data_IF_966226983428
#
_entry.id   IF_966226983428
#
_cell.length_a   1.000
_cell.length_b   1.000
_cell.length_c   1.000
_cell.angle_alpha   90.00
_cell.angle_beta   90.00
_cell.angle_gamma   90.00
#
_symmetry.space_group_name_H-M   'P 1'
#
loop_
_entity.id
_entity.type
_entity.pdbx_description
1 polymer ?
#
# COMPACT_ATOMS: atom_id res chain seq x y z
N UNK A 1 11.28 14.55 -18.09
CA UNK A 1 12.37 13.86 -18.42
C UNK A 1 13.61 14.04 -18.98
N UNK A 2 14.56 14.77 -18.49
CA UNK A 2 16.06 15.08 -19.18
C UNK A 2 16.89 13.78 -18.90
N UNK A 3 16.85 13.15 -20.60
CA UNK A 3 17.87 12.15 -20.69
C UNK A 3 19.14 12.76 -21.47
N UNK A 4 19.88 12.81 -20.49
CA UNK A 4 21.14 13.44 -21.01
C UNK A 4 22.08 11.72 -22.29
N UNK A 5 22.60 12.94 -23.11
CA UNK A 5 23.64 12.18 -23.87
C UNK A 5 24.56 11.61 -23.78
N UNK A 6 25.21 10.35 -24.59
CA UNK A 6 26.37 10.11 -24.38
C UNK A 6 27.63 10.36 -25.07
N UNK A 7 28.28 10.51 -24.53
CA UNK A 7 30.10 11.21 -24.89
C UNK A 7 30.10 10.74 -26.14
N UNK A 8 30.73 11.08 -27.21
CA UNK A 8 31.21 10.79 -28.78
C UNK A 8 32.67 10.42 -28.73
N UNK A 9 32.11 9.35 -29.40
CA UNK A 9 33.33 8.42 -29.68
C UNK A 9 34.08 9.36 -30.62
N UNK A 10 35.35 9.31 -30.14
CA UNK A 10 36.95 9.69 -30.98
C UNK A 10 37.19 8.69 -32.15
N UNK A 11 36.88 8.45 -33.19
CA UNK A 11 37.28 7.94 -34.42
C UNK A 11 38.95 8.34 -34.38
N UNK A 12 40.07 7.39 -34.70
CA UNK A 12 40.76 7.29 -34.79
C UNK A 12 41.17 7.16 -36.19
N UNK A 13 41.94 7.77 -36.78
CA UNK A 13 42.49 8.26 -38.37
C UNK A 13 43.26 6.86 -38.62
N UNK A 14 42.87 6.01 -39.42
CA UNK A 14 43.45 5.01 -40.59
C UNK A 14 43.81 5.53 -41.86
N UNK A 15 44.50 6.62 -42.59
CA UNK A 15 44.45 6.23 -44.43
C UNK A 15 44.07 5.24 -44.78
N UNK A 16 42.91 5.39 -45.64
CA UNK A 16 43.12 4.76 -46.80
C UNK A 16 41.67 5.15 -47.63
N UNK A 17 42.05 5.12 -48.88
CA UNK A 17 41.11 5.48 -50.02
C UNK A 17 39.46 6.50 -50.08
N UNK A 18 39.88 7.03 -50.74
CA UNK A 18 38.85 8.12 -51.23
C UNK A 18 37.35 7.85 -51.44
N UNK A 19 36.74 7.40 -50.18
CA UNK A 19 35.44 7.72 -50.61
C UNK A 19 34.84 9.19 -50.09
N UNK A 20 34.57 9.59 -51.33
CA UNK A 20 34.05 10.91 -51.15
C UNK A 20 32.44 10.67 -51.31
N UNK A 21 32.37 10.62 -49.71
CA UNK A 21 30.43 10.51 -49.09
C UNK A 21 29.82 11.85 -50.11
N UNK A 22 29.44 11.65 -51.11
CA UNK A 22 28.40 12.97 -50.76
C UNK A 22 27.93 13.14 -50.02
N UNK A 23 28.16 14.44 -49.49
CA UNK A 23 26.95 14.62 -48.13
C UNK A 23 25.53 15.09 -49.02
N UNK A 24 24.75 14.29 -48.85
CA UNK A 24 23.53 14.72 -49.48
C UNK A 24 23.28 16.27 -49.37
N UNK A 25 23.13 17.17 -50.23
CA UNK A 25 23.09 18.49 -50.25
C UNK A 25 21.47 19.04 -49.60
N UNK A 26 20.64 18.16 -49.86
CA UNK A 26 19.35 18.16 -49.41
C UNK A 26 18.88 17.21 -48.44
N UNK A 27 18.80 17.85 -47.18
CA UNK A 27 18.45 16.73 -45.94
C UNK A 27 16.67 16.88 -45.66
N UNK A 28 16.57 15.57 -45.46
CA UNK A 28 15.05 15.33 -45.56
C UNK A 28 14.57 16.45 -44.82
N UNK A 29 13.19 17.21 -45.01
CA UNK A 29 12.52 17.89 -44.39
C UNK A 29 11.90 17.76 -43.38
N UNK A 30 11.70 16.46 -42.98
CA UNK A 30 11.05 15.80 -41.97
C UNK A 30 12.59 15.55 -40.50
N UNK A 31 12.96 15.28 -41.36
CA UNK A 31 14.30 14.91 -39.78
C UNK A 31 15.51 15.39 -40.20
N UNK A 32 15.80 16.44 -40.94
CA UNK A 32 16.92 17.14 -40.88
C UNK A 32 18.38 16.22 -40.80
N UNK A 33 18.24 14.96 -42.08
CA UNK A 33 19.32 14.09 -41.97
C UNK A 33 19.09 13.33 -40.89
N UNK A 34 18.54 12.97 -39.81
CA UNK A 34 19.15 12.39 -38.35
C UNK A 34 18.40 11.12 -38.45
N UNK A 35 17.48 11.03 -40.04
CA UNK A 35 17.23 9.73 -39.76
C UNK A 35 15.46 8.95 -39.28
N UNK A 36 15.21 10.27 -38.17
CA UNK A 36 14.37 10.00 -36.80
C UNK A 36 13.35 10.91 -37.24
N UNK A 37 12.15 10.87 -36.46
CA UNK A 37 11.56 12.33 -36.43
C UNK A 37 10.81 11.82 -35.13
N UNK A 38 11.01 12.78 -33.90
CA UNK A 38 9.75 12.97 -32.74
C UNK A 38 7.94 12.72 -32.94
N UNK A 39 7.84 12.10 -32.25
CA UNK A 39 6.26 11.92 -33.33
C UNK A 39 5.85 11.03 -31.51
N UNK A 40 4.61 11.88 -30.89
CA UNK A 40 4.23 11.98 -29.74
C UNK A 40 2.98 10.77 -30.03
N UNK A 41 2.81 10.05 -29.44
CA UNK A 41 1.94 8.46 -29.03
C UNK A 41 1.40 8.11 -28.17
N UNK A 42 -0.23 8.48 -28.15
CA UNK A 42 -0.43 8.15 -26.67
C UNK A 42 -0.94 6.60 -26.69
N UNK A 43 -0.55 5.89 -25.36
CA UNK A 43 -0.45 4.19 -25.47
C UNK A 43 -1.59 3.45 -24.43
N UNK A 44 -2.46 3.23 -24.90
CA UNK A 44 -3.33 2.18 -24.10
C UNK A 44 -2.58 1.24 -23.13
N UNK A 45 -2.15 1.22 -21.82
CA UNK A 45 -1.80 0.10 -20.46
C UNK A 45 -3.12 -0.49 -19.85
N UNK A 46 -2.83 -1.83 -20.31
CA UNK A 46 -4.17 -2.46 -19.30
C UNK A 46 -2.90 -3.11 -17.97
N UNK A 47 -3.47 -2.04 -17.11
CA UNK A 47 -3.09 -2.96 -15.71
C UNK A 47 -3.58 -4.09 -14.87
N UNK A 48 -3.18 -5.08 -15.08
CA UNK A 48 -3.47 -6.22 -13.95
C UNK A 48 -4.11 -5.71 -12.34
N UNK A 49 -5.27 -6.73 -11.90
CA UNK A 49 -5.31 -6.06 -10.41
C UNK A 49 -3.94 -7.30 -10.16
N UNK A 50 -4.01 -6.38 -8.75
CA UNK A 50 -3.05 -6.91 -7.81
C UNK A 50 -1.65 -6.86 -8.15
N UNK A 51 -1.20 -5.98 -8.82
CA UNK A 51 -0.13 -5.50 -9.20
C UNK A 51 1.14 -4.47 -7.80
N UNK A 52 2.06 -4.67 -7.48
CA UNK A 52 2.57 -3.57 -6.36
C UNK A 52 3.93 -3.18 -6.91
N UNK A 53 3.85 -2.12 -5.73
CA UNK A 53 4.99 -0.70 -6.59
C UNK A 53 6.25 -1.97 -6.74
N UNK A 54 6.69 -1.44 -7.38
CA UNK A 54 7.81 -1.87 -8.45
C UNK A 54 7.31 -2.72 -9.73
N UNK A 55 6.44 -3.20 -9.74
CA UNK A 55 5.88 -4.31 -10.75
C UNK A 55 6.06 -3.14 -12.17
N UNK A 56 6.90 -4.09 -13.41
CA UNK A 56 7.22 -3.47 -14.63
C UNK A 56 6.24 -4.04 -15.35
N UNK A 57 5.41 -3.14 -16.03
CA UNK A 57 4.59 -3.58 -17.53
C UNK A 57 5.51 -3.64 -18.60
N UNK A 58 6.09 -4.70 -19.32
CA UNK A 58 6.37 -4.61 -20.76
C UNK A 58 5.32 -4.32 -22.02
N UNK A 59 5.37 -3.64 -23.08
CA UNK A 59 5.23 -2.90 -23.91
C UNK A 59 5.64 -3.53 -25.47
N UNK A 60 5.78 -4.25 -25.60
CA UNK A 60 6.83 -4.83 -26.83
C UNK A 60 6.38 -4.00 -28.02
N UNK A 61 7.92 -3.67 -28.46
CA UNK A 61 7.76 -2.75 -29.86
C UNK A 61 7.31 -1.74 -29.61
N UNK A 62 7.00 -0.67 -28.21
CA UNK A 62 6.75 0.50 -28.14
C UNK A 62 7.98 1.46 -27.66
N UNK A 63 8.63 0.63 -27.51
CA UNK A 63 10.07 1.82 -27.37
C UNK A 63 10.96 2.48 -28.47
N UNK A 64 11.68 3.08 -28.34
CA UNK A 64 12.47 4.09 -29.21
C UNK A 64 12.66 3.53 -30.89
N UNK A 65 12.32 3.73 -31.57
CA UNK A 65 12.54 3.26 -33.21
C UNK A 65 14.33 3.12 -33.12
N UNK A 66 14.40 1.51 -33.81
CA UNK A 66 15.39 1.17 -34.02
C UNK A 66 16.75 2.25 -34.86
N UNK A 67 18.20 2.17 -34.60
CA UNK A 67 18.97 2.67 -36.26
C UNK A 67 18.78 2.17 -37.18
N UNK A 68 18.52 2.81 -38.11
CA UNK A 68 19.00 2.41 -39.97
C UNK A 68 17.46 1.69 -39.94
N UNK A 69 16.27 2.04 -39.82
CA UNK A 69 14.96 0.91 -40.07
C UNK A 69 14.97 -0.09 -39.04
N UNK A 70 15.50 -0.84 -38.23
CA UNK A 70 15.81 -1.49 -37.68
C UNK A 70 14.29 -1.86 -36.39
N UNK A 71 14.27 -2.77 -35.83
CA UNK A 71 12.81 -2.82 -35.00
C UNK A 71 13.10 -1.64 -33.83
N UNK A 72 11.82 -1.80 -33.67
CA UNK A 72 11.72 -0.89 -32.46
C UNK A 72 11.99 -1.23 -31.03
N UNK A 73 13.04 -0.79 -30.07
CA UNK A 73 12.82 -1.62 -28.87
C UNK A 73 11.60 -1.82 -28.01
N UNK A 74 11.41 -2.02 -26.57
CA UNK A 74 10.08 -2.24 -25.31
C UNK A 74 10.42 -1.09 -24.92
N UNK A 75 8.85 -0.60 -24.30
CA UNK A 75 8.73 0.45 -23.02
C UNK A 75 7.89 -0.37 -21.90
N UNK A 76 9.01 0.07 -20.96
CA UNK A 76 8.79 -0.70 -19.71
C UNK A 76 7.57 0.52 -18.94
N UNK A 77 6.57 0.06 -18.31
CA UNK A 77 6.12 0.85 -17.02
C UNK A 77 6.43 0.48 -16.21
N UNK A 78 6.59 1.69 -15.15
CA UNK A 78 6.96 1.09 -13.80
C UNK A 78 5.80 1.40 -12.87
N UNK A 79 5.39 0.69 -11.78
CA UNK A 79 3.86 0.82 -11.51
C UNK A 79 4.35 1.23 -9.85
N UNK A 80 3.83 2.46 -9.06
CA UNK A 80 3.89 3.07 -8.40
C UNK A 80 2.86 2.66 -7.52
N UNK A 81 2.31 2.14 -6.19
CA UNK A 81 1.26 2.15 -5.61
C UNK A 81 1.03 3.41 -4.39
N UNK A 82 0.24 4.09 -4.24
CA UNK A 82 -0.23 5.44 -3.71
C UNK A 82 -0.48 4.53 -2.23
N UNK A 83 -0.25 4.72 -1.25
CA UNK A 83 -1.03 4.43 0.34
C UNK A 83 -2.16 4.95 0.21
N UNK A 84 -2.98 4.13 0.92
CA UNK A 84 -4.56 4.03 1.16
C UNK A 84 -4.75 4.83 2.81
N UNK A 85 -5.49 5.64 2.50
CA UNK A 85 -5.62 6.08 4.16
C UNK A 85 -6.27 5.43 5.57
N UNK A 86 -7.20 4.05 4.31
CA UNK A 86 -7.22 3.14 5.53
C UNK A 86 -6.85 1.88 5.22
N UNK A 87 -6.38 1.38 4.55
CA UNK A 87 -5.84 0.13 4.37
C UNK A 87 -4.39 0.07 4.15
N UNK A 88 -3.66 -0.83 4.91
CA UNK A 88 -1.93 -0.85 4.90
C UNK A 88 -2.14 -2.31 3.98
N UNK A 89 -1.47 -2.62 2.93
CA UNK A 89 -1.17 -3.64 1.97
C UNK A 89 0.01 -4.46 2.42
N UNK A 90 -0.16 -5.92 2.77
CA UNK A 90 1.21 -6.70 2.91
C UNK A 90 1.01 -7.51 1.96
N UNK A 91 1.29 -7.77 1.12
CA UNK A 91 0.92 -8.75 -0.09
C UNK A 91 0.20 -9.11 -0.50
N UNK A 92 -0.74 -9.70 -0.03
CA UNK A 92 -2.29 -9.93 -0.42
C UNK A 92 -2.90 -9.91 0.37
N UNK A 93 -3.01 -9.27 1.64
CA UNK A 93 -3.56 -9.06 2.92
C UNK A 93 -3.79 -7.76 3.13
N UNK A 94 -5.13 -7.30 3.64
CA UNK A 94 -4.60 -5.70 4.20
C UNK A 94 -5.38 -5.92 5.24
N UNK A 95 -4.61 -4.28 6.03
CA UNK A 95 -4.77 -4.64 7.27
C UNK A 95 -5.86 -2.94 7.39
N UNK A 96 -6.58 -3.12 8.51
CA UNK A 96 -7.39 -2.21 8.48
C UNK A 96 -7.52 -1.68 9.95
N UNK A 97 -7.37 -0.73 10.62
CA UNK A 97 -7.70 -0.19 12.24
C UNK A 97 -8.70 -0.03 12.05
N UNK A 98 -10.20 -0.45 13.02
CA UNK A 98 -11.37 0.01 13.44
C UNK A 98 -11.67 0.55 14.86
N UNK A 99 -12.06 1.81 14.70
CA UNK A 99 -12.26 2.18 15.89
C UNK A 99 -13.56 1.89 16.41
N UNK A 100 -14.19 1.36 17.43
CA UNK A 100 -15.34 0.88 18.27
C UNK A 100 -15.13 1.96 19.67
N UNK A 101 -16.54 1.84 20.11
CA UNK A 101 -16.69 2.44 21.50
C UNK A 101 -16.80 1.21 22.52
N UNK A 102 -16.27 1.89 23.43
CA UNK A 102 -16.15 1.10 25.10
C UNK A 102 -17.23 -0.11 25.58
N UNK A 103 -18.92 0.40 25.21
CA UNK A 103 -20.00 0.02 25.40
C UNK A 103 -19.91 -1.33 23.80
N UNK A 104 -20.02 -0.69 23.12
CA UNK A 104 -19.99 -2.25 21.87
C UNK A 104 -18.83 -3.02 22.20
N UNK A 105 -17.33 -3.27 22.58
CA UNK A 105 -16.71 -3.84 23.00
C UNK A 105 -17.16 -4.89 24.40
N UNK A 106 -17.91 -3.83 25.30
CA UNK A 106 -18.37 -4.63 26.86
C UNK A 106 -19.32 -5.73 26.30
N UNK A 107 -20.06 -5.17 25.51
CA UNK A 107 -21.67 -6.09 25.61
C UNK A 107 -21.58 -6.61 24.34
N UNK A 108 -20.81 -6.21 23.26
CA UNK A 108 -20.82 -6.85 21.59
C UNK A 108 -21.84 -5.83 20.86
N UNK A 109 -21.59 -6.51 19.72
CA UNK A 109 -22.51 -5.64 18.62
C UNK A 109 -21.89 -6.00 17.00
N UNK A 110 -22.84 -4.98 16.17
CA UNK A 110 -22.17 -5.44 14.97
C UNK A 110 -21.94 -3.90 14.40
N UNK A 111 -20.90 -3.96 13.73
CA UNK A 111 -20.16 -2.50 12.93
C UNK A 111 -19.79 -3.17 11.70
N UNK A 112 -20.14 -1.83 10.92
CA UNK A 112 -19.77 -1.81 9.36
C UNK A 112 -18.52 -1.40 8.93
N UNK A 113 -18.08 -2.69 8.44
CA UNK A 113 -16.55 -2.54 8.04
C UNK A 113 -15.64 -2.22 6.36
N UNK A 114 -15.74 -1.31 6.21
CA UNK A 114 -14.89 -1.01 4.34
C UNK A 114 -14.27 -2.09 3.96
N UNK A 115 -14.65 -2.66 2.94
CA UNK A 115 -13.77 -3.47 1.96
C UNK A 115 -13.85 -2.86 0.39
N UNK A 116 -13.00 -3.84 -0.22
CA UNK A 116 -12.77 -3.19 -1.61
C UNK A 116 -13.92 -3.38 -2.06
N UNK A 117 -14.44 -4.36 -1.83
CA UNK A 117 -16.04 -4.67 -3.07
C UNK A 117 -16.88 -3.97 -1.87
N UNK A 118 -16.65 -3.27 -0.96
CA UNK A 118 -18.42 -2.69 -0.25
C UNK A 118 -18.07 -2.65 1.01
N UNK A 119 -19.29 -2.60 1.86
CA UNK A 119 -19.37 -3.04 3.11
C UNK A 119 -19.63 -4.24 3.77
N UNK A 120 -19.21 -4.88 4.87
CA UNK A 120 -19.43 -5.94 4.89
C UNK A 120 -19.66 -5.94 6.63
N UNK A 121 -20.73 -6.29 7.69
CA UNK A 121 -20.75 -6.26 9.02
C UNK A 121 -19.88 -7.28 9.84
N UNK A 122 -19.44 -6.93 10.76
CA UNK A 122 -18.33 -7.38 11.43
C UNK A 122 -19.03 -7.70 12.46
N UNK A 123 -19.18 -8.85 12.73
CA UNK A 123 -20.00 -9.07 14.69
C UNK A 123 -18.44 -8.80 15.57
N UNK A 124 -18.79 -8.08 16.81
CA UNK A 124 -18.30 -7.82 17.68
C UNK A 124 -18.60 -9.04 18.86
N UNK A 125 -17.74 -9.62 19.25
CA UNK A 125 -18.21 -10.79 20.78
C UNK A 125 -18.13 -9.59 21.70
N UNK A 126 -19.24 -9.99 22.67
CA UNK A 126 -19.21 -9.31 24.25
C UNK A 126 -17.20 -9.31 25.06
N UNK A 127 -16.88 -8.25 25.40
CA UNK A 127 -15.61 -8.78 26.39
C UNK A 127 -14.23 -8.67 25.17
N UNK A 128 -15.07 -7.80 23.85
CA UNK A 128 -13.59 -7.53 22.71
C UNK A 128 -12.61 -6.53 23.90
N UNK A 129 -11.35 -7.13 23.56
CA UNK A 129 -10.53 -6.48 24.33
C UNK A 129 -9.65 -5.57 23.05
N UNK A 130 -9.32 -4.18 23.36
CA UNK A 130 -8.31 -3.44 22.28
C UNK A 130 -7.23 -4.27 21.53
N UNK A 131 -6.87 -4.45 20.40
CA UNK A 131 -5.86 -4.95 19.74
C UNK A 131 -6.58 -6.38 19.26
N UNK A 132 -7.88 -6.38 19.20
CA UNK A 132 -7.88 -7.80 18.52
C UNK A 132 -7.86 -8.25 17.34
N UNK A 133 -7.35 -9.00 16.31
CA UNK A 133 -7.56 -8.94 14.53
C UNK A 133 -8.65 -9.51 14.53
N UNK A 134 -9.46 -9.22 13.88
CA UNK A 134 -10.78 -10.04 13.08
C UNK A 134 -10.07 -10.61 11.77
N UNK A 135 -10.16 -11.70 11.23
CA UNK A 135 -9.84 -11.88 9.79
C UNK A 135 -11.34 -12.47 9.35
N UNK A 136 -11.39 -11.05 7.59
CA UNK A 136 -12.31 -11.09 7.11
C UNK A 136 -11.73 -11.81 5.73
N UNK A 137 -12.25 -13.54 5.74
CA UNK A 137 -11.42 -14.05 4.60
C UNK A 137 -11.93 -14.23 3.12
N UNK A 138 -10.97 -13.71 2.20
CA UNK A 138 -11.08 -13.89 0.95
C UNK A 138 -11.58 -11.94 0.38
N UNK A 139 -11.24 -11.31 1.25
CA UNK A 139 -11.25 -9.96 1.42
C UNK A 139 -10.16 -8.30 1.66
N UNK A 140 -9.10 -9.33 1.10
CA UNK A 140 -7.50 -8.68 0.55
C UNK A 140 -7.81 -9.15 -0.93
N UNK A 141 -6.52 -8.81 -1.54
CA UNK A 141 -6.07 -8.24 -2.69
C UNK A 141 -6.14 -9.81 -3.77
N UNK A 142 -5.71 -9.98 -4.70
CA UNK A 142 -5.47 -10.65 -5.79
C UNK A 142 -4.19 -10.60 -5.94
N UNK A 143 -2.98 -11.18 -6.02
CA UNK A 143 -1.67 -10.98 -6.74
C UNK A 143 -1.85 -11.35 -8.21
N UNK A 144 -1.01 -10.51 -8.63
CA UNK A 144 -0.10 -11.13 -10.48
C UNK A 144 0.19 -12.33 -10.23
N UNK A 145 0.89 -12.80 -9.11
CA UNK A 145 1.84 -14.37 -9.42
C UNK A 145 1.68 -15.04 -8.51
N UNK A 146 -0.04 -14.62 -8.01
CA UNK A 146 -0.32 -16.28 -7.01
C UNK A 146 -1.36 -16.23 -7.16
N UNK A 147 -2.11 -18.02 -6.88
CA UNK A 147 -3.33 -17.98 -6.85
C UNK A 147 -3.93 -17.57 -5.69
N UNK A 148 -5.27 -16.85 -5.61
CA UNK A 148 -6.03 -16.62 -4.87
C UNK A 148 -6.14 -15.18 -3.98
N UNK A 149 -7.61 -15.07 -3.44
CA UNK A 149 -7.49 -13.18 -3.33
C UNK A 149 -6.97 -13.55 -1.05
N UNK A 150 -6.35 -12.58 -0.69
CA UNK A 150 -5.61 -12.49 0.22
C UNK A 150 -7.04 -12.66 1.21
N UNK A 151 -6.99 -12.25 2.79
CA UNK A 151 -7.73 -11.60 3.56
C UNK A 151 -7.70 -10.10 4.27
N UNK A 152 -8.53 -9.96 4.53
CA UNK A 152 -8.51 -8.72 5.47
C UNK A 152 -8.87 -8.84 6.91
N UNK A 153 -7.54 -8.33 7.39
CA UNK A 153 -7.52 -8.22 9.47
C UNK A 153 -7.62 -6.53 9.66
N UNK A 154 -8.60 -6.93 10.61
CA UNK A 154 -9.34 -5.99 11.06
C UNK A 154 -8.85 -5.50 12.70
N UNK A 155 -8.12 -4.76 13.14
CA UNK A 155 -7.53 -4.69 14.13
C UNK A 155 -8.93 -4.08 14.69
N UNK A 156 -8.94 -4.18 15.85
CA UNK A 156 -9.75 -3.36 17.00
C UNK A 156 -9.13 -2.30 17.66
N UNK A 157 -9.71 -1.39 17.86
CA UNK A 157 -9.18 -0.26 18.37
C UNK A 157 -10.43 0.39 19.66
N UNK A 158 -10.45 0.68 20.68
CA UNK A 158 -11.06 0.99 21.84
C UNK A 158 -10.72 2.63 21.30
N UNK A 159 -11.97 3.30 21.47
CA UNK A 159 -11.96 4.79 21.11
C UNK A 159 -12.83 5.28 22.46
N UNK A 160 -12.42 5.87 23.05
CA UNK A 160 -12.76 6.70 24.48
C UNK A 160 -13.69 7.81 24.53
N UNK A 161 -14.38 7.85 24.72
CA UNK A 161 -15.43 8.91 24.10
C UNK A 161 -15.08 10.34 24.81
N UNK A 162 -15.45 11.43 24.02
CA UNK A 162 -15.26 13.16 23.75
C UNK A 162 -16.50 13.68 24.57
N UNK A 163 -16.27 14.74 25.20
CA UNK A 163 -17.09 15.91 25.45
C UNK A 163 -18.75 14.58 25.67
N UNK A 164 -18.10 14.81 27.26
CA UNK A 164 -20.00 13.63 27.71
C UNK A 164 -20.52 14.64 28.42
N UNK A 165 -21.72 14.48 27.85
CA UNK A 165 -22.84 14.90 28.87
C UNK A 165 -23.16 14.73 30.19
N UNK A 166 -23.60 15.37 30.71
CA UNK A 166 -23.59 15.12 32.61
C UNK A 166 -24.07 14.12 32.65
N UNK A 167 -25.48 13.56 32.18
CA UNK A 167 -25.71 13.01 32.26
C UNK A 167 -25.01 10.84 31.44
N UNK A 168 -23.54 11.38 30.93
CA UNK A 168 -23.37 10.00 30.30
C UNK A 168 -22.00 10.27 31.51
N UNK A 169 -21.53 11.36 32.09
CA UNK A 169 -20.14 11.01 33.38
C UNK A 169 -21.34 10.44 34.54
N UNK A 170 -22.40 10.77 35.18
CA UNK A 170 -23.40 10.23 35.98
C UNK A 170 -23.11 8.57 35.58
N UNK A 171 -23.77 7.90 34.77
CA UNK A 171 -23.46 6.51 34.11
C UNK A 171 -22.14 5.96 34.29
N UNK A 172 -21.22 6.78 33.60
CA UNK A 172 -19.78 6.38 33.58
C UNK A 172 -19.40 6.16 34.95
N UNK A 173 -20.14 7.11 36.24
CA UNK A 173 -19.29 7.13 37.32
C UNK A 173 -19.87 5.78 37.95
N UNK A 174 -21.29 5.66 38.05
CA UNK A 174 -21.73 4.66 38.27
C UNK A 174 -21.63 3.72 38.13
N UNK A 175 -21.34 3.09 36.78
CA UNK A 175 -20.32 1.88 36.17
C UNK A 175 -19.03 1.93 36.88
N UNK A 176 -18.29 2.38 36.85
CA UNK A 176 -16.88 2.45 37.62
C UNK A 176 -17.43 2.14 39.20
N UNK A 177 -18.42 3.02 40.29
CA UNK A 177 -18.48 2.45 41.36
C UNK A 177 -18.70 0.87 41.09
N UNK A 178 -19.85 0.58 39.99
CA UNK A 178 -20.47 -1.14 40.16
C UNK A 178 -18.68 -1.83 39.89
N UNK A 179 -17.79 -1.50 39.33
CA UNK A 179 -16.65 -2.48 38.58
C UNK A 179 -16.19 -2.27 40.19
N UNK A 180 -15.78 -1.36 41.26
CA UNK A 180 -15.03 -1.99 42.68
C UNK A 180 -15.21 -3.08 42.70
N UNK A 181 -14.21 -3.45 43.48
CA UNK A 181 -14.41 -4.77 44.49
C UNK A 181 -14.14 -5.97 43.71
N UNK A 182 -14.54 -5.94 42.82
CA UNK A 182 -14.47 -7.67 41.88
C UNK A 182 -13.21 -7.60 40.87
N UNK A 183 -11.68 -8.04 41.38
CA UNK A 183 -10.34 -7.80 40.01
C UNK A 183 -10.92 -9.31 39.01
N UNK A 184 -11.81 -9.96 38.62
CA UNK A 184 -12.36 -10.26 37.49
C UNK A 184 -12.68 -9.80 36.47
N UNK A 185 -13.02 -7.98 36.88
CA UNK A 185 -13.58 -7.28 35.85
C UNK A 185 -12.32 -6.52 34.84
N UNK A 186 -11.22 -6.74 35.39
CA UNK A 186 -9.80 -6.07 34.87
C UNK A 186 -8.85 -6.83 34.99
N UNK A 187 -8.61 -7.63 34.38
CA UNK A 187 -7.65 -9.16 34.63
C UNK A 187 -5.90 -8.67 34.12
N UNK A 188 -6.19 -7.74 33.23
CA UNK A 188 -4.63 -7.13 32.60
C UNK A 188 -4.62 -6.15 33.66
N UNK A 189 -4.94 -5.42 34.30
CA UNK A 189 -4.74 -4.33 35.16
C UNK A 189 -4.24 -5.08 36.75
N UNK A 190 -4.60 -6.49 36.99
CA UNK A 190 -4.13 -6.79 37.55
C UNK A 190 -2.74 -7.66 38.16
N UNK A 191 -2.97 -8.26 36.91
CA UNK A 191 -1.55 -8.79 36.16
C UNK A 191 -0.20 -8.16 36.33
N UNK A 192 -0.76 -6.62 35.69
CA UNK A 192 0.06 -5.54 36.14
C UNK A 192 0.53 -5.31 37.32
N UNK A 193 -0.41 -4.79 38.12
CA UNK A 193 0.02 -4.70 39.77
C UNK A 193 0.91 -5.95 40.37
N UNK A 194 0.29 -6.97 39.80
CA UNK A 194 0.80 -8.34 40.87
C UNK A 194 2.57 -8.31 40.11
N UNK A 195 2.90 -7.80 39.09
CA UNK A 195 3.94 -7.86 38.31
C UNK A 195 4.69 -6.42 38.70
N UNK A 196 4.34 -5.03 39.29
CA UNK A 196 5.07 -4.35 40.01
C UNK A 196 5.07 -4.73 41.00
N UNK A 197 4.31 -5.36 41.83
CA UNK A 197 4.65 -5.72 43.56
C UNK A 197 5.95 -6.73 43.38
N UNK A 198 6.05 -7.58 41.92
CA UNK A 198 7.23 -8.60 42.28
C UNK A 198 8.59 -7.92 42.07
N UNK A 199 8.50 -6.89 41.23
CA UNK A 199 9.60 -6.10 41.00
C UNK A 199 10.05 -5.30 41.93
N UNK A 200 9.08 -4.66 42.77
CA UNK A 200 9.38 -4.25 44.37
C UNK A 200 9.86 -5.01 45.10
N UNK A 201 9.46 -5.88 45.26
CA UNK A 201 9.74 -7.25 45.98
C UNK A 201 11.45 -7.76 45.37
N UNK A 202 11.39 -8.27 44.30
CA UNK A 202 12.73 -8.30 43.86
C UNK A 202 13.68 -7.66 44.53
N UNK A 203 13.86 -5.64 44.14
CA UNK A 203 14.51 -4.91 44.34
C UNK A 203 15.51 -4.51 45.29
N UNK A 204 14.37 -4.92 46.70
CA UNK A 204 14.30 -5.45 48.35
C UNK A 204 15.27 -5.98 48.67
N UNK A 205 15.77 -6.98 47.94
CA UNK A 205 16.68 -8.09 48.37
C UNK A 205 18.09 -7.85 47.72
#
# INVERSE_FOLDING_TARGET
LMIRRPPRSTLSSSSAASDVYKRQTDPCPACGGAGRVRRDKTLSVKIPAGVDTGDRIRLSGEGEAGPNGGPAGDLYVQIEVVDHPIFVREGKHLYCEVPISIADAALGGEIEVPTLEGRVNLKIPSETQTGKVFRLRGKGVTQVRSAGIGDLLCKVVLETPVSLTDKQKALLKEFKESLEGNPKHSPKEKTWFDGVKDFFETLKG
#
